data_IF_934375777471
#
_entry.id   IF_934375777471
#
_cell.length_a   1.000
_cell.length_b   1.000
_cell.length_c   1.000
_cell.angle_alpha   90.00
_cell.angle_beta   90.00
_cell.angle_gamma   90.00
#
_symmetry.space_group_name_H-M   'P 1'
#
loop_
_entity.id
_entity.type
_entity.pdbx_description
1 polymer ?
#
# COMPACT_ATOMS: atom_id res chain seq x y z
N UNK A 1 17.18 5.27 -11.84
CA UNK A 1 17.23 4.27 -10.79
C UNK A 1 15.92 3.50 -11.19
N UNK A 2 15.67 2.22 -11.30
CA UNK A 2 14.64 1.59 -11.60
C UNK A 2 13.76 1.76 -11.10
N UNK A 3 12.33 2.78 -11.00
CA UNK A 3 11.66 2.24 -9.85
C UNK A 3 10.75 1.49 -10.09
N UNK A 4 10.86 0.51 -9.02
CA UNK A 4 9.65 -1.09 -9.33
C UNK A 4 8.81 -0.94 -10.02
N UNK A 5 8.37 -1.21 -10.79
CA UNK A 5 7.78 -2.11 -11.57
C UNK A 5 7.39 -3.55 -11.22
N UNK A 6 8.14 -4.23 -10.57
CA UNK A 6 7.93 -5.60 -9.90
C UNK A 6 7.01 -5.20 -8.80
N UNK A 7 5.71 -5.23 -9.42
CA UNK A 7 4.84 -5.44 -9.07
C UNK A 7 3.96 -5.83 -7.34
N UNK A 8 2.92 -4.51 -7.37
CA UNK A 8 2.35 -5.01 -6.07
C UNK A 8 1.78 -5.48 -4.76
N UNK A 9 2.28 -7.41 -5.64
CA UNK A 9 2.92 -8.11 -4.50
C UNK A 9 4.30 -7.79 -4.26
N UNK A 10 3.78 -7.31 -3.10
CA UNK A 10 5.13 -7.19 -2.20
C UNK A 10 5.12 -8.34 -1.41
N UNK A 11 6.18 -9.10 -1.39
CA UNK A 11 6.44 -9.77 -0.27
C UNK A 11 6.18 -9.55 1.62
N UNK A 12 5.97 -10.27 2.64
CA UNK A 12 5.92 -9.63 4.06
C UNK A 12 7.11 -8.94 4.10
N UNK A 13 8.80 -9.06 4.18
CA UNK A 13 9.50 -9.00 4.30
C UNK A 13 9.89 -7.44 3.79
N UNK A 14 9.48 -7.61 2.03
CA UNK A 14 9.34 -5.95 1.53
C UNK A 14 7.91 -4.75 1.90
N UNK A 15 7.19 -5.65 2.24
CA UNK A 15 6.42 -4.47 2.84
C UNK A 15 6.61 -3.91 4.41
N UNK A 16 6.92 -4.86 4.97
CA UNK A 16 7.81 -4.58 5.98
C UNK A 16 8.90 -3.38 6.02
N UNK A 17 9.76 -3.47 5.11
CA UNK A 17 10.55 -2.64 4.65
C UNK A 17 10.09 -1.30 4.25
N UNK A 18 9.27 -1.39 3.07
CA UNK A 18 8.49 -0.38 2.82
C UNK A 18 7.54 0.45 4.00
N UNK A 19 6.95 -0.25 4.48
CA UNK A 19 6.17 0.72 5.75
C UNK A 19 7.42 1.49 6.46
N UNK A 20 8.82 0.71 7.13
CA UNK A 20 9.38 1.34 8.00
C UNK A 20 10.30 2.69 6.95
N UNK A 21 10.45 2.24 5.82
CA UNK A 21 10.84 3.87 4.94
C UNK A 21 9.88 4.68 4.55
N UNK A 22 8.60 4.47 4.14
CA UNK A 22 8.02 5.51 4.46
C UNK A 22 7.34 6.16 5.69
N UNK A 23 6.97 5.43 6.33
CA UNK A 23 6.16 5.96 8.01
C UNK A 23 6.69 6.14 8.98
N UNK A 24 8.35 5.41 9.10
CA UNK A 24 8.80 5.34 10.16
C UNK A 24 8.98 4.09 11.05
N UNK A 25 9.29 3.94 12.35
CA UNK A 25 9.59 3.20 13.01
C UNK A 25 8.10 3.52 14.19
N UNK A 26 8.17 4.33 14.55
CA UNK A 26 6.65 4.27 15.69
C UNK A 26 5.03 4.35 14.70
N UNK A 27 5.33 4.63 13.15
CA UNK A 27 4.15 4.67 12.60
C UNK A 27 3.92 2.92 12.25
N UNK A 28 5.11 1.74 11.70
CA UNK A 28 5.08 0.75 11.10
C UNK A 28 3.95 0.34 11.93
N UNK A 29 3.97 0.15 13.26
CA UNK A 29 3.24 -1.04 13.86
C UNK A 29 1.25 -0.43 13.85
N UNK A 30 1.05 1.19 13.65
CA UNK A 30 0.18 1.47 13.34
C UNK A 30 -0.56 1.21 11.66
N UNK A 31 0.25 1.13 10.97
CA UNK A 31 0.42 0.94 9.30
C UNK A 31 -0.53 -0.42 8.94
N UNK A 32 0.68 -1.43 9.75
CA UNK A 32 0.34 -2.70 9.54
C UNK A 32 -0.94 -3.37 10.40
N UNK A 33 -1.23 -2.76 11.84
CA UNK A 33 -3.14 -2.79 12.84
C UNK A 33 -4.44 -2.45 11.14
N UNK A 34 -3.96 -1.30 10.80
CA UNK A 34 -4.61 -0.91 9.60
C UNK A 34 -4.95 -1.62 8.37
N UNK A 35 -3.62 -2.01 8.08
CA UNK A 35 -4.02 -3.18 6.71
C UNK A 35 -4.38 -4.80 7.36
N UNK A 36 -4.38 -4.93 8.34
CA UNK A 36 -5.03 -6.12 8.87
C UNK A 36 -6.90 -6.08 8.69
N UNK A 37 -7.26 -4.54 8.71
CA UNK A 37 -8.47 -4.00 8.38
C UNK A 37 -9.06 -4.69 6.88
N UNK A 38 -8.04 -5.15 5.63
CA UNK A 38 -8.55 -5.18 4.42
C UNK A 38 -9.65 -6.78 4.18
N UNK A 39 -10.43 -7.00 3.74
CA UNK A 39 -11.41 -8.28 3.76
C UNK A 39 -10.65 -9.32 2.99
N UNK A 40 -9.99 -8.91 1.87
CA UNK A 40 -9.32 -10.20 0.86
C UNK A 40 -7.97 -9.26 0.63
N UNK A 41 -6.80 -10.30 1.49
CA UNK A 41 -5.91 -9.24 1.64
C UNK A 41 -4.76 -9.87 0.81
N UNK A 42 -4.98 -9.20 -0.62
CA UNK A 42 -3.73 -10.35 -1.73
C UNK A 42 -2.21 -9.54 -1.42
N UNK A 43 -1.36 -10.03 -1.76
CA UNK A 43 0.10 -9.33 -2.13
C UNK A 43 -0.59 -8.24 -2.37
N UNK A 44 -1.16 -8.42 -4.00
CA UNK A 44 -1.04 -7.58 -4.95
C UNK A 44 -2.01 -6.05 -4.07
N UNK A 45 -3.26 -6.22 -3.42
CA UNK A 45 -4.06 -5.20 -3.07
C UNK A 45 -2.94 -4.62 -1.88
N UNK A 46 -2.23 -5.36 -0.84
CA UNK A 46 -1.62 -4.96 0.15
C UNK A 46 -0.78 -3.69 -0.52
N UNK A 47 0.14 -4.05 -1.50
CA UNK A 47 1.22 -3.41 -2.31
C UNK A 47 1.01 -2.44 -2.86
N UNK A 48 -0.48 -2.31 -2.83
CA UNK A 48 -1.18 -1.52 -3.87
C UNK A 48 -1.47 0.14 -2.75
N UNK A 49 -2.14 -0.73 -1.59
CA UNK A 49 -2.64 0.51 -0.68
C UNK A 49 -0.80 1.34 -0.26
N UNK A 50 -0.08 0.23 0.12
CA UNK A 50 1.50 1.20 0.29
C UNK A 50 1.69 1.85 -0.96
N UNK A 51 1.49 1.14 -2.05
CA UNK A 51 2.08 2.14 -3.21
C UNK A 51 1.53 3.87 -3.16
N UNK A 52 -0.13 3.45 -3.32
CA UNK A 52 -0.71 4.74 -3.72
C UNK A 52 -0.52 5.61 -2.36
N UNK A 53 -0.29 5.40 -1.04
CA UNK A 53 0.33 6.05 0.00
C UNK A 53 1.25 6.61 0.08
N UNK A 54 1.07 8.10 0.01
CA UNK A 54 2.82 9.08 0.29
C UNK A 54 3.04 8.84 2.01
N UNK A 55 4.93 9.46 1.76
CA UNK A 55 5.00 9.10 3.46
C UNK A 55 4.76 9.59 3.96
N UNK A 56 4.85 8.99 5.43
CA UNK A 56 4.19 9.85 6.76
C UNK A 56 2.67 9.95 6.46
N UNK A 57 2.04 10.13 5.65
CA UNK A 57 0.39 10.21 5.44
C UNK A 57 -0.45 8.53 5.97
N UNK A 58 -0.37 8.71 6.72
CA UNK A 58 -1.07 7.10 7.59
C UNK A 58 -3.06 7.60 6.87
N UNK A 59 -3.26 8.38 6.95
CA UNK A 59 -4.57 8.80 6.43
C UNK A 59 -4.57 8.40 4.86
N UNK A 60 -3.76 8.65 4.68
CA UNK A 60 -3.94 7.92 2.78
C UNK A 60 -3.70 6.26 2.61
N UNK A 61 -3.05 5.43 3.60
CA UNK A 61 -3.55 3.83 3.85
C UNK A 61 -4.88 3.70 4.22
N UNK A 62 -5.75 4.91 5.01
CA UNK A 62 -6.62 4.47 5.75
C UNK A 62 -7.78 4.43 4.95
N UNK A 63 -7.75 5.53 3.59
CA UNK A 63 -8.48 5.74 2.69
C UNK A 63 -8.33 4.32 1.28
N UNK A 64 -7.03 4.14 0.90
CA UNK A 64 -6.86 2.98 0.34
C UNK A 64 -7.11 1.88 0.81
N UNK A 65 -7.06 1.31 2.08
CA UNK A 65 -8.08 0.38 2.68
C UNK A 65 -9.43 0.13 2.72
N UNK A 66 -9.97 1.34 2.74
CA UNK A 66 -11.37 1.49 2.30
C UNK A 66 -12.32 1.39 1.49
N UNK A 67 -10.83 1.81 0.29
CA UNK A 67 -11.19 1.49 -1.45
C UNK A 67 -10.87 0.10 -1.86
N UNK A 68 -10.00 -0.46 -1.05
CA UNK A 68 -9.99 -2.01 -1.16
C UNK A 68 -11.13 -2.55 -0.87
N UNK A 69 -11.82 -2.68 0.29
CA UNK A 69 -13.01 -2.76 0.55
C UNK A 69 -13.92 -2.79 0.21
N UNK A 70 -14.03 -1.63 -0.29
CA UNK A 70 -15.09 -1.20 -1.51
C UNK A 70 -14.87 -2.00 -2.76
N UNK A 71 -13.95 -1.70 -3.59
CA UNK A 71 -13.76 -2.35 -4.80
C UNK A 71 -12.08 -2.61 -4.91
N UNK A 72 -11.45 -3.64 -4.53
CA UNK A 72 -10.53 -4.39 -5.08
C UNK A 72 -9.99 -3.67 -6.48
N UNK A 73 -10.75 -4.07 -7.49
CA UNK A 73 -10.56 -2.98 -9.02
C UNK A 73 -10.44 -1.70 -9.23
N UNK A 74 -10.95 -0.87 -8.33
CA UNK A 74 -10.75 0.84 -8.43
C UNK A 74 -9.86 1.08 -7.50
N UNK A 75 -8.93 -0.19 -6.94
CA UNK A 75 -7.65 0.01 -5.98
C UNK A 75 -6.50 -0.02 -6.93
N UNK A 76 -6.42 -1.25 -7.80
CA UNK A 76 -5.96 -1.57 -8.85
C UNK A 76 -5.64 -0.55 -9.68
N UNK A 77 -6.51 -0.33 -10.52
CA UNK A 77 -6.84 0.94 -11.47
C UNK A 77 -6.08 2.32 -10.88
N UNK A 78 -6.47 2.61 -9.84
CA UNK A 78 -6.11 3.79 -8.81
C UNK A 78 -4.47 4.36 -9.13
N UNK A 79 -3.66 2.59 -8.69
CA UNK A 79 -2.48 2.43 -8.62
C UNK A 79 -2.02 2.37 -9.83
N UNK A 80 -2.24 1.85 -10.87
CA UNK A 80 -2.19 1.69 -12.39
C UNK A 80 -1.75 2.73 -12.59
N UNK A 81 -2.80 4.32 -12.94
CA UNK A 81 -2.62 5.31 -13.42
C UNK A 81 -1.73 6.37 -12.50
N UNK A 82 -1.10 5.76 -11.52
CA UNK A 82 -0.09 6.00 -10.36
C UNK A 82 0.91 5.79 -10.71
N UNK A 83 1.36 5.04 -11.64
CA UNK A 83 2.01 4.26 -11.86
C UNK A 83 2.52 4.70 -13.51
N UNK A 84 1.37 5.43 -14.48
CA UNK A 84 1.48 5.74 -15.51
C UNK A 84 2.09 7.14 -15.59
N UNK A 85 2.13 7.87 -14.26
CA UNK A 85 2.43 9.03 -14.30
C UNK A 85 3.89 9.52 -13.88
N UNK A 86 4.63 8.26 -13.43
CA UNK A 86 5.90 8.28 -12.28
C UNK A 86 7.30 7.99 -13.18
#
# INVERSE_FOLDING_TARGET
MARDQRDLGLSESDRNYVIRKKFGLFSARKVKKILLGIENPSDKVLGAVLFLARPKQINDVISSVNLANESEKKLLEAAQVKMDRV
#
